data_IF_229779666287
#
_entry.id   IF_229779666287
#
_cell.length_a   1.000
_cell.length_b   1.000
_cell.length_c   1.000
_cell.angle_alpha   90.00
_cell.angle_beta   90.00
_cell.angle_gamma   90.00
#
_symmetry.space_group_name_H-M   'P 1'
#
loop_
_entity.id
_entity.type
_entity.pdbx_description
1 polymer ?
#
# COMPACT_ATOMS: atom_id res chain seq x y z
N UNK A 1 3.31 -6.70 19.90
CA UNK A 1 2.57 -6.22 20.07
C UNK A 1 1.40 -6.73 20.18
N UNK A 2 0.74 -6.34 21.33
CA UNK A 2 -1.16 -6.85 21.58
C UNK A 2 -1.69 -6.35 20.57
N UNK A 3 -2.47 -7.12 20.16
CA UNK A 3 -3.84 -6.92 19.06
C UNK A 3 -5.00 -7.47 19.94
N UNK A 4 -5.99 -6.84 18.72
CA UNK A 4 -8.01 -7.94 19.63
C UNK A 4 -7.67 -8.86 18.40
N UNK A 5 -8.27 -9.58 19.18
CA UNK A 5 -8.87 -10.90 18.19
C UNK A 5 -9.96 -11.12 19.02
N UNK A 6 -11.26 -11.06 17.97
CA UNK A 6 -12.46 -11.73 17.91
C UNK A 6 -12.68 -13.66 17.75
N UNK A 7 -12.81 -13.94 18.92
CA UNK A 7 -13.36 -15.67 19.04
C UNK A 7 -14.07 -16.21 19.11
N UNK A 8 -15.04 -16.28 18.57
CA UNK A 8 -16.71 -17.13 18.52
C UNK A 8 -16.09 -18.26 18.01
N UNK A 9 -17.34 -19.45 19.00
CA UNK A 9 -17.35 -20.69 18.70
C UNK A 9 -18.27 -21.00 17.49
N UNK A 10 -18.26 -21.67 16.60
CA UNK A 10 -18.96 -21.92 15.38
C UNK A 10 -19.57 -23.47 15.85
N UNK A 11 -18.62 -24.13 16.10
CA UNK A 11 -19.40 -25.79 16.38
C UNK A 11 -18.99 -26.27 18.12
N UNK A 12 -19.15 -27.65 17.90
CA UNK A 12 -18.67 -27.94 19.29
C UNK A 12 -17.33 -28.35 19.29
N UNK A 13 -16.87 -28.19 17.88
CA UNK A 13 -15.51 -28.59 18.21
C UNK A 13 -14.85 -27.24 17.39
N UNK A 14 -14.93 -26.29 16.64
CA UNK A 14 -14.37 -25.61 16.04
C UNK A 14 -14.62 -24.28 16.36
N UNK A 15 -13.94 -23.52 16.68
CA UNK A 15 -13.47 -22.14 17.17
C UNK A 15 -13.36 -21.34 15.50
N UNK A 16 -13.92 -20.23 15.31
CA UNK A 16 -13.45 -19.12 14.48
C UNK A 16 -12.61 -17.67 15.12
N UNK A 17 -11.94 -17.07 14.31
CA UNK A 17 -11.37 -15.72 14.66
C UNK A 17 -10.97 -15.04 14.19
N UNK A 18 -11.19 -13.92 14.07
CA UNK A 18 -10.81 -12.47 13.00
C UNK A 18 -9.85 -11.50 13.78
N UNK A 19 -9.09 -10.75 13.37
CA UNK A 19 -8.57 -9.31 13.67
C UNK A 19 -9.24 -8.01 13.05
N UNK A 20 -9.29 -7.59 13.78
CA UNK A 20 -9.78 -5.95 13.22
C UNK A 20 -8.98 -5.51 11.96
N UNK A 21 -7.75 -5.80 13.27
CA UNK A 21 -6.51 -4.87 12.32
C UNK A 21 -5.70 -5.89 11.14
N UNK A 22 -6.05 -6.81 11.32
CA UNK A 22 -5.55 -7.88 9.72
C UNK A 22 -6.51 -8.18 8.69
N UNK A 23 -7.29 -7.62 8.11
CA UNK A 23 -8.41 -8.15 7.53
C UNK A 23 -8.57 -9.25 6.43
N UNK A 24 -7.62 -9.52 6.41
CA UNK A 24 -6.94 -10.82 5.47
C UNK A 24 -6.79 -11.64 5.72
N UNK A 25 -6.80 -11.68 7.27
CA UNK A 25 -6.41 -13.27 8.36
C UNK A 25 -7.67 -13.67 8.88
N UNK A 26 -8.34 -14.87 8.75
CA UNK A 26 -9.25 -15.53 9.29
C UNK A 26 -8.37 -16.60 9.98
N UNK A 27 -8.88 -17.14 11.47
CA UNK A 27 -8.39 -18.39 11.86
C UNK A 27 -9.57 -19.24 12.31
N UNK A 28 -9.01 -20.51 11.77
CA UNK A 28 -10.09 -21.40 12.39
C UNK A 28 -9.19 -22.54 13.22
N UNK A 29 -9.64 -23.27 14.69
CA UNK A 29 -8.78 -23.99 14.91
C UNK A 29 -9.98 -24.50 16.02
N UNK A 30 -9.52 -25.97 16.66
CA UNK A 30 -10.04 -26.73 17.53
C UNK A 30 -10.21 -26.00 19.29
N UNK A 31 -8.96 -25.37 19.77
CA UNK A 31 -8.82 -24.69 20.87
C UNK A 31 -8.64 -23.13 20.52
N UNK A 32 -8.73 -22.53 21.84
CA UNK A 32 -7.95 -20.79 21.70
C UNK A 32 -5.86 -21.14 21.59
N UNK A 33 -5.64 -21.90 22.27
CA UNK A 33 -4.53 -22.25 22.38
C UNK A 33 -3.92 -22.18 20.97
N UNK A 34 -4.52 -23.27 20.32
CA UNK A 34 -4.10 -23.74 18.71
C UNK A 34 -4.12 -22.24 17.83
N UNK A 35 -5.17 -21.58 17.89
CA UNK A 35 -5.31 -20.20 16.95
C UNK A 35 -4.10 -19.35 17.68
N UNK A 36 -4.17 -19.06 18.95
CA UNK A 36 -3.18 -18.18 19.57
C UNK A 36 -1.83 -18.67 19.03
N UNK A 37 -1.65 -20.29 19.06
CA UNK A 37 -0.12 -20.57 18.51
C UNK A 37 0.30 -20.83 17.02
N UNK A 38 -1.22 -20.47 16.35
CA UNK A 38 -1.38 -20.47 14.89
C UNK A 38 -1.43 -18.97 14.23
N UNK A 39 -1.50 -17.85 14.91
CA UNK A 39 -1.84 -16.24 14.71
C UNK A 39 -0.28 -16.22 14.08
N UNK A 40 0.05 -15.83 14.78
CA UNK A 40 1.46 -15.12 14.13
C UNK A 40 2.10 -15.86 12.90
N UNK A 41 1.73 -17.28 12.84
CA UNK A 41 2.62 -17.82 10.99
C UNK A 41 1.55 -17.16 10.33
N UNK A 42 0.70 -16.90 10.36
CA UNK A 42 -0.66 -16.93 9.46
C UNK A 42 -0.18 -15.22 9.33
N UNK A 43 -0.78 -14.59 10.22
CA UNK A 43 0.02 -13.17 10.04
C UNK A 43 1.11 -12.69 9.09
N UNK A 44 2.14 -13.32 9.33
CA UNK A 44 3.57 -13.20 8.86
C UNK A 44 2.88 -13.97 6.92
N UNK A 45 2.57 -15.08 7.02
CA UNK A 45 2.24 -15.28 5.56
C UNK A 45 1.29 -14.43 4.56
N UNK A 46 0.75 -13.68 5.61
CA UNK A 46 -0.60 -12.97 5.02
C UNK A 46 0.38 -11.62 4.56
N UNK A 47 1.58 -11.33 4.99
CA UNK A 47 2.08 -10.05 5.34
C UNK A 47 3.36 -10.10 4.67
N UNK A 48 3.88 -11.15 4.15
CA UNK A 48 5.48 -11.07 3.92
C UNK A 48 5.13 -10.76 2.37
N UNK A 49 5.83 -9.46 2.38
CA UNK A 49 6.23 -8.76 0.82
C UNK A 49 5.12 -7.86 0.30
N UNK A 50 4.40 -7.73 1.17
CA UNK A 50 2.84 -7.46 1.22
C UNK A 50 3.04 -5.69 0.98
N UNK A 51 1.82 -5.13 -0.07
CA UNK A 51 2.00 -3.45 0.11
C UNK A 51 1.22 -3.44 0.84
N UNK A 52 0.05 -3.64 1.28
CA UNK A 52 -0.58 -3.44 2.57
C UNK A 52 0.05 -2.97 4.05
N UNK A 53 -0.44 -1.87 4.72
CA UNK A 53 -0.36 -1.26 5.68
C UNK A 53 -0.79 -2.20 6.70
N UNK A 54 0.24 -2.92 7.99
CA UNK A 54 -0.18 -2.85 9.43
C UNK A 54 -0.43 -1.63 10.08
N UNK A 55 -1.85 -1.63 10.41
CA UNK A 55 -2.45 -1.07 11.46
C UNK A 55 -2.32 -1.22 12.65
N UNK A 56 -2.03 0.03 13.85
CA UNK A 56 -1.85 0.20 14.61
C UNK A 56 -2.99 -0.82 15.24
N UNK A 57 -2.70 -1.36 16.82
CA UNK A 57 -3.85 -2.27 17.40
C UNK A 57 -4.93 -1.34 17.36
N UNK A 58 -6.28 -1.98 17.14
CA UNK A 58 -7.62 -0.75 17.76
C UNK A 58 -7.66 -1.06 19.07
N UNK A 59 -8.41 0.01 19.61
CA UNK A 59 -8.57 0.52 20.86
C UNK A 59 -9.61 -0.32 21.87
N UNK A 60 -9.61 -0.67 22.78
CA UNK A 60 -10.59 -0.69 23.86
C UNK A 60 -12.31 -0.19 23.51
N UNK A 61 -12.06 1.05 23.09
CA UNK A 61 -13.13 1.98 23.46
C UNK A 61 -13.91 1.74 21.35
N UNK A 62 -13.16 1.59 20.31
CA UNK A 62 -13.30 1.06 19.05
C UNK A 62 -13.87 -0.52 19.02
N UNK A 63 -13.05 -0.92 19.67
CA UNK A 63 -14.08 -2.74 19.82
C UNK A 63 -15.18 -2.79 20.32
N UNK A 64 -15.66 -1.51 21.34
CA UNK A 64 -16.75 -1.61 22.19
C UNK A 64 -17.97 -1.13 20.84
N UNK A 65 -17.83 -0.57 19.95
CA UNK A 65 -18.38 -0.18 19.08
C UNK A 65 -18.62 -0.95 18.16
N UNK A 66 -17.41 -1.91 17.72
CA UNK A 66 -17.71 -3.25 16.41
C UNK A 66 -18.27 -4.41 17.61
N UNK A 67 -19.30 -4.31 18.79
CA UNK A 67 -19.64 -5.04 18.92
C UNK A 67 -20.83 -4.74 18.41
N UNK A 68 -21.43 -6.00 17.23
CA UNK A 68 -22.28 -6.43 16.85
C UNK A 68 -23.08 -7.27 17.60
N UNK A 69 -24.33 -7.39 18.03
CA UNK A 69 -25.85 -7.73 17.83
C UNK A 69 -25.55 -9.30 18.21
N UNK A 70 -25.99 -10.09 19.50
CA UNK A 70 -26.06 -11.52 19.18
C UNK A 70 -25.01 -12.56 19.60
N UNK A 71 -23.67 -12.26 19.28
CA UNK A 71 -22.94 -14.08 19.16
C UNK A 71 -21.96 -13.78 20.48
N UNK A 72 -21.77 -14.85 21.20
CA UNK A 72 -21.64 -15.23 22.13
C UNK A 72 -19.47 -14.97 22.18
N UNK A 73 -19.49 -13.85 20.95
CA UNK A 73 -17.95 -13.93 21.60
C UNK A 73 -17.68 -13.09 22.16
N UNK A 74 -16.16 -13.54 22.08
CA UNK A 74 -14.74 -13.03 23.42
C UNK A 74 -13.81 -12.36 22.96
N UNK A 75 -13.70 -11.10 22.98
CA UNK A 75 -12.29 -10.27 22.66
C UNK A 75 -11.05 -11.01 23.49
N UNK A 76 -10.07 -11.42 22.68
CA UNK A 76 -8.54 -11.92 23.76
C UNK A 76 -7.27 -11.07 23.00
N UNK A 77 -6.55 -10.78 23.65
CA UNK A 77 -5.63 -9.95 23.16
C UNK A 77 -4.47 -11.02 23.29
N UNK A 78 -4.22 -10.59 21.55
CA UNK A 78 -2.46 -11.52 21.61
C UNK A 78 -1.47 -11.07 21.22
N UNK A 79 -0.10 -11.32 21.86
CA UNK A 79 1.17 -10.57 21.35
C UNK A 79 1.64 -11.45 20.19
N UNK A 80 2.18 -9.95 19.33
CA UNK A 80 1.88 -10.24 17.70
C UNK A 80 3.47 -9.85 17.47
N UNK A 81 4.42 -10.53 17.47
CA UNK A 81 6.10 -10.13 16.93
C UNK A 81 6.20 -9.66 15.11
N UNK A 82 5.50 -8.09 15.59
CA UNK A 82 6.02 -7.16 14.13
C UNK A 82 7.39 -7.26 13.19
N UNK A 83 8.05 -7.55 14.37
CA UNK A 83 9.73 -7.22 13.75
C UNK A 83 9.25 -8.50 12.63
N UNK A 84 8.82 -9.70 12.42
CA UNK A 84 9.04 -11.01 11.91
C UNK A 84 7.40 -10.67 10.54
N UNK A 85 6.84 -9.28 10.90
CA UNK A 85 5.99 -9.01 9.71
C UNK A 85 6.69 -8.62 8.72
N UNK A 86 6.95 -8.19 7.73
CA UNK A 86 7.47 -7.66 6.80
C UNK A 86 6.43 -7.22 5.62
N UNK A 87 5.96 -6.17 5.72
CA UNK A 87 5.21 -5.02 4.90
C UNK A 87 5.99 -4.08 4.37
N UNK A 88 5.93 -4.21 3.38
CA UNK A 88 6.53 -2.85 2.61
C UNK A 88 6.08 -1.79 1.72
N UNK A 89 4.37 -1.67 2.71
CA UNK A 89 4.10 -0.48 2.53
C UNK A 89 4.36 0.77 3.69
N UNK A 90 4.28 1.91 2.93
CA UNK A 90 4.53 3.20 4.04
C UNK A 90 2.75 4.03 3.89
N UNK A 91 2.95 4.41 5.50
CA UNK A 91 1.76 5.19 5.80
C UNK A 91 1.87 6.56 5.28
N UNK A 92 0.88 7.20 4.80
CA UNK A 92 1.35 8.60 3.75
C UNK A 92 0.03 9.44 5.12
N UNK A 93 0.94 10.85 5.15
CA UNK A 93 -0.52 11.51 5.80
C UNK A 93 0.16 12.82 5.17
N UNK A 94 -1.21 13.81 4.66
CA UNK A 94 -1.40 14.80 3.65
C UNK A 94 -2.67 15.79 3.67
N UNK A 95 -2.70 16.44 3.78
CA UNK A 95 -4.03 17.30 3.31
C UNK A 95 -4.55 17.57 1.64
N UNK A 96 -5.51 17.23 1.46
CA UNK A 96 -6.16 17.46 0.09
C UNK A 96 -7.14 18.24 -0.05
N UNK A 97 -7.69 19.10 -0.83
CA UNK A 97 -9.11 19.36 -1.25
C UNK A 97 -9.98 18.60 -1.15
N UNK A 98 -11.11 19.24 -0.33
CA UNK A 98 -12.71 18.30 -0.19
C UNK A 98 -12.99 17.93 -1.65
N UNK A 99 -13.28 18.91 -2.19
CA UNK A 99 -13.86 18.39 -3.85
C UNK A 99 -12.88 17.36 -4.22
N UNK A 100 -11.92 17.00 -3.95
CA UNK A 100 -10.45 16.21 -4.78
C UNK A 100 -11.34 15.01 -3.73
N UNK A 101 -11.37 14.85 -2.43
CA UNK A 101 -11.44 13.35 -1.57
C UNK A 101 -13.11 13.19 -2.33
N UNK A 102 -14.00 13.78 -2.78
CA UNK A 102 -15.35 13.33 -3.09
C UNK A 102 -15.37 12.70 -4.33
N UNK A 103 -14.34 13.23 -5.59
CA UNK A 103 -13.82 12.57 -7.02
C UNK A 103 -12.93 11.20 -7.01
N UNK A 104 -12.37 11.26 -5.74
CA UNK A 104 -11.08 10.37 -5.87
C UNK A 104 -12.58 9.31 -4.69
N UNK A 105 -13.53 9.12 -3.32
CA UNK A 105 -14.15 8.42 -3.68
C UNK A 105 -14.88 7.62 -4.96
N UNK A 106 -15.62 8.81 -5.41
CA UNK A 106 -16.43 8.28 -6.51
C UNK A 106 -15.73 7.24 -7.58
N UNK A 107 -14.48 7.67 -8.25
CA UNK A 107 -13.73 7.11 -8.87
C UNK A 107 -13.05 5.82 -8.19
N UNK A 108 -12.65 5.63 -7.34
CA UNK A 108 -12.47 4.36 -6.47
C UNK A 108 -13.65 3.59 -6.48
N UNK A 109 -15.11 3.98 -6.28
CA UNK A 109 -16.00 3.02 -6.20
C UNK A 109 -16.63 2.17 -7.65
N UNK A 110 -16.23 3.30 -8.33
CA UNK A 110 -16.52 2.85 -10.07
C UNK A 110 -15.73 1.61 -10.19
N UNK A 111 -14.13 1.98 -9.72
CA UNK A 111 -13.67 0.94 -9.79
C UNK A 111 -13.16 -0.29 -9.40
N UNK A 112 -13.89 -0.42 -7.85
CA UNK A 112 -13.64 -1.16 -7.11
C UNK A 112 -12.71 -1.02 -6.27
N UNK A 113 -12.02 -0.19 -6.06
CA UNK A 113 -10.63 0.33 -5.76
C UNK A 113 -11.06 0.77 -4.23
N UNK A 114 -9.71 0.71 -3.13
CA UNK A 114 -9.44 1.53 -2.54
C UNK A 114 -8.92 3.02 -2.65
N UNK A 115 -9.13 3.72 -1.93
CA UNK A 115 -8.60 5.56 -2.17
C UNK A 115 -6.93 4.93 -2.13
N UNK A 116 -6.10 4.42 -1.47
CA UNK A 116 -4.84 4.08 -1.38
C UNK A 116 -4.62 3.75 -2.96
N UNK A 117 -4.72 2.67 -3.27
CA UNK A 117 -4.70 2.34 -4.77
C UNK A 117 -5.03 3.15 -5.88
N UNK A 118 -5.95 4.25 -5.59
CA UNK A 118 -6.52 5.06 -6.78
C UNK A 118 -4.88 6.22 -6.85
N UNK A 119 -4.98 6.71 -5.36
CA UNK A 119 -3.45 7.14 -5.24
C UNK A 119 -2.42 6.44 -5.83
N UNK A 120 -1.92 5.36 -5.38
CA UNK A 120 -1.13 4.58 -6.15
C UNK A 120 -0.84 4.97 -7.49
N UNK A 121 -1.96 4.73 -8.35
CA UNK A 121 -2.23 4.39 -9.40
C UNK A 121 -2.20 5.90 -9.97
N UNK A 122 -2.73 6.88 -9.56
CA UNK A 122 -2.34 8.33 -9.54
C UNK A 122 -0.79 8.99 -10.48
N UNK A 123 -0.10 8.29 -8.79
CA UNK A 123 1.26 8.88 -9.00
C UNK A 123 2.06 7.72 -9.85
N UNK A 124 1.67 6.38 -10.00
CA UNK A 124 2.65 5.64 -11.08
C UNK A 124 2.68 6.47 -12.50
N UNK A 125 1.02 7.05 -12.62
CA UNK A 125 0.81 7.50 -14.10
C UNK A 125 1.48 8.87 -14.33
N UNK A 126 1.76 9.74 -13.38
CA UNK A 126 2.40 11.05 -13.31
C UNK A 126 3.84 10.78 -13.27
N UNK A 127 4.57 9.71 -13.03
CA UNK A 127 5.87 9.27 -12.90
C UNK A 127 6.40 8.69 -14.33
N UNK A 128 5.18 8.24 -14.51
CA UNK A 128 5.31 7.43 -16.04
C UNK A 128 5.59 8.87 -17.36
N UNK A 129 4.29 9.50 -17.16
CA UNK A 129 4.22 10.53 -18.06
C UNK A 129 5.48 11.58 -18.07
N UNK A 130 5.73 11.77 -16.71
CA UNK A 130 7.00 12.46 -16.48
C UNK A 130 8.34 11.80 -17.46
N UNK A 131 8.39 10.88 -17.32
CA UNK A 131 9.63 9.85 -17.74
C UNK A 131 9.55 10.23 -19.18
N UNK A 132 8.67 10.23 -19.96
CA UNK A 132 8.34 10.13 -21.40
C UNK A 132 8.06 11.79 -21.91
N UNK A 133 7.83 12.30 -21.02
CA UNK A 133 8.28 13.93 -21.51
C UNK A 133 9.42 14.24 -21.90
N UNK A 134 10.34 13.56 -20.58
CA UNK A 134 11.66 13.88 -19.89
C UNK A 134 12.86 13.33 -21.70
N UNK A 135 12.18 11.98 -21.93
CA UNK A 135 12.81 10.69 -22.97
C UNK A 135 12.88 11.96 -24.42
N UNK A 136 11.60 12.35 -24.64
CA UNK A 136 11.02 13.20 -25.61
C UNK A 136 11.73 14.85 -25.55
N UNK A 137 12.53 14.98 -24.29
CA UNK A 137 12.84 16.60 -24.79
C UNK A 137 14.76 16.26 -24.34
N UNK A 138 15.45 15.33 -24.68
CA UNK A 138 16.58 14.98 -24.79
C UNK A 138 17.02 15.70 -25.87
N UNK A 139 17.68 16.41 -25.99
CA UNK A 139 18.32 16.72 -27.42
C UNK A 139 19.51 15.90 -27.92
N UNK A 140 19.16 15.46 -28.88
CA UNK A 140 20.79 15.01 -29.23
C UNK A 140 21.77 15.96 -29.22
N UNK A 141 22.38 15.76 -28.17
CA UNK A 141 23.56 16.65 -27.60
C UNK A 141 24.76 16.53 -28.60
N UNK A 142 24.88 15.43 -29.46
CA UNK A 142 25.67 15.01 -29.82
C UNK A 142 25.39 15.68 -31.65
N UNK A 143 24.42 15.72 -32.17
CA UNK A 143 24.31 16.10 -33.32
C UNK A 143 24.40 17.88 -33.44
N UNK A 144 24.59 18.78 -33.01
CA UNK A 144 24.71 20.01 -32.88
C UNK A 144 26.11 20.46 -32.85
N UNK A 145 27.17 19.93 -32.19
CA UNK A 145 28.67 20.38 -32.47
C UNK A 145 29.48 19.70 -33.43
N UNK A 146 28.93 19.16 -34.47
CA UNK A 146 29.70 18.92 -35.75
C UNK A 146 29.27 19.72 -36.81
N UNK A 147 27.96 20.40 -36.70
CA UNK A 147 27.71 20.74 -37.81
C UNK A 147 28.60 22.69 -37.80
N UNK A 148 28.95 23.20 -36.35
CA UNK A 148 29.35 24.52 -35.93
C UNK A 148 31.36 24.07 -36.50
N UNK A 149 31.73 23.19 -36.35
CA UNK A 149 33.05 23.01 -36.37
C UNK A 149 33.70 22.83 -38.05
N UNK A 150 32.23 22.37 -39.16
CA UNK A 150 32.44 22.21 -40.49
C UNK A 150 32.24 23.63 -41.09
N UNK A 151 31.48 24.56 -40.75
CA UNK A 151 30.90 25.66 -41.36
C UNK A 151 31.76 26.59 -41.09
N UNK A 152 32.74 26.76 -40.34
CA UNK A 152 33.65 27.94 -39.94
C UNK A 152 35.30 28.23 -40.75
N UNK A 153 34.94 26.96 -41.78
CA UNK A 153 36.42 26.34 -42.48
C UNK A 153 36.24 26.60 -43.96
N UNK A 154 35.04 26.96 -44.27
CA UNK A 154 35.48 27.66 -46.06
C UNK A 154 34.82 29.20 -46.58
N UNK A 155 35.08 29.62 -44.90
CA UNK A 155 34.89 31.15 -45.50
C UNK A 155 36.41 31.94 -45.54
N UNK A 156 37.68 31.30 -45.26
CA UNK A 156 39.02 31.81 -45.02
C UNK A 156 39.90 31.83 -45.94
N UNK A 157 39.96 30.79 -47.51
CA UNK A 157 40.52 30.58 -47.90
C UNK A 157 40.60 31.36 -49.89
N UNK A 158 40.20 32.45 -49.70
CA UNK A 158 38.68 32.90 -50.88
C UNK A 158 39.58 34.61 -50.81
N UNK A 159 40.79 35.17 -49.94
CA UNK A 159 41.38 36.24 -49.79
C UNK A 159 42.37 36.81 -49.42
N UNK A 160 43.64 36.33 -50.02
CA UNK A 160 44.79 37.01 -49.75
C UNK A 160 45.18 37.29 -51.12
N UNK A 161 45.67 38.52 -52.03
CA UNK A 161 46.23 38.80 -52.70
C UNK A 161 47.31 38.87 -53.46
#
# INVERSE_FOLDING_TARGET
>A
MKYPLYVNRISSTQLHAHFPDFPRVDLIGSSRAEIELNAQQVIEQAYDGSDQPISAPTSDTELRALRADGSDGLWVFIDIDLARVSSTAVELRFNILDTLLDRVDAAAAEHHMTRAAFFSRAAMHELEENRASRMAQTPSSLAKSFISILGANYDRRSSQP
#
